data_IF_034497989430
#
_entry.id   IF_034497989430
#
_cell.length_a   1.000
_cell.length_b   1.000
_cell.length_c   1.000
_cell.angle_alpha   90.00
_cell.angle_beta   90.00
_cell.angle_gamma   90.00
#
_symmetry.space_group_name_H-M   'P 1'
#
loop_
_entity.id
_entity.type
_entity.pdbx_description
1 polymer ?
#
# COMPACT_ATOMS: atom_id res chain seq x y z
N UNK A 1 16.12 13.08 -52.48
CA UNK A 1 15.51 12.55 -53.33
C UNK A 1 14.13 12.01 -52.82
N UNK A 2 12.97 11.85 -53.08
CA UNK A 2 11.52 11.57 -53.32
C UNK A 2 11.83 9.99 -52.24
N UNK A 3 11.66 9.77 -51.47
CA UNK A 3 11.42 7.85 -51.13
C UNK A 3 9.51 7.79 -50.86
N UNK A 4 9.15 6.63 -51.15
CA UNK A 4 7.74 6.39 -50.76
C UNK A 4 8.05 5.99 -49.62
N UNK A 5 6.47 6.20 -49.02
CA UNK A 5 6.47 5.54 -47.84
C UNK A 5 5.27 3.95 -47.94
N UNK A 6 6.08 3.51 -47.07
CA UNK A 6 5.52 1.88 -47.40
C UNK A 6 4.21 1.75 -46.85
N UNK A 7 3.70 0.64 -47.79
CA UNK A 7 2.00 0.82 -47.16
C UNK A 7 1.52 1.63 -48.10
N UNK A 8 1.77 3.11 -48.65
CA UNK A 8 1.32 4.19 -49.16
C UNK A 8 1.51 4.34 -51.23
N UNK A 9 0.36 4.16 -52.20
CA UNK A 9 0.53 3.87 -53.06
C UNK A 9 1.98 5.41 -53.78
N UNK A 10 2.16 5.03 -54.63
CA UNK A 10 3.11 6.38 -55.29
C UNK A 10 3.18 7.56 -55.48
N UNK A 11 1.94 8.00 -54.57
CA UNK A 11 1.49 9.13 -54.66
C UNK A 11 2.17 9.97 -53.60
N UNK A 12 2.10 9.26 -52.47
CA UNK A 12 2.85 9.42 -50.94
C UNK A 12 4.26 9.68 -51.16
N UNK A 13 5.07 10.49 -51.32
CA UNK A 13 6.44 10.47 -50.92
C UNK A 13 7.07 11.08 -49.59
N UNK A 14 7.99 10.83 -48.97
CA UNK A 14 8.42 11.42 -47.70
C UNK A 14 9.77 12.01 -48.34
N UNK A 15 10.10 13.28 -48.41
CA UNK A 15 11.37 14.23 -48.20
C UNK A 15 12.28 13.89 -47.24
N UNK A 16 13.75 13.56 -48.16
CA UNK A 16 14.85 12.95 -46.71
C UNK A 16 15.41 14.17 -47.23
N UNK A 17 16.26 14.89 -46.27
CA UNK A 17 17.24 15.86 -46.76
C UNK A 17 18.91 15.36 -46.85
N UNK A 18 19.51 15.27 -47.16
CA UNK A 18 20.56 14.52 -47.03
C UNK A 18 21.82 15.54 -46.65
N UNK A 19 22.00 15.13 -45.24
CA UNK A 19 22.80 16.71 -45.04
C UNK A 19 24.62 16.18 -45.67
N UNK A 20 25.40 17.06 -45.90
CA UNK A 20 26.58 16.53 -45.61
C UNK A 20 27.24 15.99 -44.77
N UNK A 21 28.43 15.49 -45.18
CA UNK A 21 28.86 14.24 -44.32
C UNK A 21 29.80 15.01 -42.88
N UNK A 22 30.37 16.21 -43.05
CA UNK A 22 30.92 16.81 -41.87
C UNK A 22 29.64 17.31 -41.28
N UNK A 23 28.65 17.88 -41.31
CA UNK A 23 27.54 17.82 -40.59
C UNK A 23 27.25 16.55 -40.10
N UNK A 24 27.34 15.23 -40.45
CA UNK A 24 26.95 14.35 -39.73
C UNK A 24 27.04 13.99 -38.87
N UNK A 25 28.85 13.97 -38.87
CA UNK A 25 29.69 14.15 -38.30
C UNK A 25 29.70 14.49 -36.79
N UNK A 26 29.83 16.10 -36.99
CA UNK A 26 29.56 17.07 -35.83
C UNK A 26 28.05 16.93 -35.12
N UNK A 27 26.80 16.24 -35.66
CA UNK A 27 25.96 16.15 -34.96
C UNK A 27 25.83 14.81 -34.37
N UNK A 28 26.47 13.87 -35.08
CA UNK A 28 26.82 12.86 -34.22
C UNK A 28 27.61 13.02 -32.81
N UNK A 29 28.23 13.38 -33.26
CA UNK A 29 29.20 13.97 -31.84
C UNK A 29 28.72 14.78 -30.72
N UNK A 30 27.77 15.93 -31.41
CA UNK A 30 26.80 16.73 -30.20
C UNK A 30 25.96 15.45 -29.68
N UNK A 31 25.27 14.43 -30.43
CA UNK A 31 24.19 14.11 -29.47
C UNK A 31 25.11 13.00 -28.73
N UNK A 32 26.03 12.18 -29.00
CA UNK A 32 26.39 11.59 -28.22
C UNK A 32 26.74 12.03 -26.78
N UNK A 33 27.04 13.60 -26.47
CA UNK A 33 27.28 13.97 -25.42
C UNK A 33 25.98 14.32 -25.05
N UNK A 34 24.72 14.46 -25.63
CA UNK A 34 23.66 15.06 -25.32
C UNK A 34 22.86 13.87 -24.79
N UNK A 35 22.95 13.04 -25.27
CA UNK A 35 22.22 11.67 -24.86
C UNK A 35 22.17 11.11 -23.25
N UNK A 36 23.21 11.07 -23.27
CA UNK A 36 24.04 10.59 -21.49
C UNK A 36 23.18 11.68 -20.72
N UNK A 37 23.13 13.16 -20.76
CA UNK A 37 22.08 13.97 -19.65
C UNK A 37 20.57 13.65 -20.15
N UNK A 38 20.43 13.28 -21.42
CA UNK A 38 18.53 13.18 -22.02
C UNK A 38 18.37 12.18 -21.10
N UNK A 39 18.99 10.82 -21.21
CA UNK A 39 18.40 9.36 -20.75
C UNK A 39 18.49 9.30 -19.25
N UNK A 40 19.22 9.86 -18.62
CA UNK A 40 18.72 10.39 -17.06
C UNK A 40 17.49 11.43 -16.52
N UNK A 41 17.09 12.41 -17.54
CA UNK A 41 15.74 12.91 -17.44
C UNK A 41 14.75 12.40 -17.97
N UNK A 42 15.25 11.64 -19.32
CA UNK A 42 13.99 10.76 -20.02
C UNK A 42 13.10 9.57 -18.99
N UNK A 43 11.64 9.67 -19.00
CA UNK A 43 10.88 8.82 -18.45
C UNK A 43 11.05 7.51 -18.60
N UNK A 44 10.77 6.06 -18.08
CA UNK A 44 11.57 4.66 -18.19
C UNK A 44 10.16 4.45 -19.63
N UNK A 45 9.31 4.81 -19.79
CA UNK A 45 8.06 4.61 -20.54
C UNK A 45 8.23 5.09 -22.17
N UNK A 46 9.12 5.72 -21.95
CA UNK A 46 9.83 6.29 -23.46
C UNK A 46 10.69 5.28 -24.31
N UNK A 47 10.38 5.11 -25.71
CA UNK A 47 11.27 3.84 -26.31
C UNK A 47 11.81 4.71 -27.47
N UNK A 48 11.37 5.71 -27.95
CA UNK A 48 11.47 6.28 -29.36
C UNK A 48 13.12 6.57 -29.20
N UNK A 49 13.92 6.35 -30.32
CA UNK A 49 15.07 7.15 -30.12
C UNK A 49 16.28 6.65 -29.25
N UNK A 50 16.06 5.88 -28.26
CA UNK A 50 16.39 5.57 -27.00
C UNK A 50 17.40 4.57 -27.47
N UNK A 51 18.73 4.02 -27.58
CA UNK A 51 19.39 2.86 -27.17
C UNK A 51 18.70 2.31 -26.13
N UNK A 52 18.64 0.46 -26.23
CA UNK A 52 18.46 -0.62 -25.85
C UNK A 52 16.86 -0.64 -25.43
N UNK A 53 15.93 0.66 -26.33
CA UNK A 53 15.32 0.38 -26.02
C UNK A 53 13.80 0.28 -27.51
N UNK A 54 13.17 -0.94 -27.97
CA UNK A 54 12.84 -1.02 -29.09
C UNK A 54 11.09 -0.94 -28.70
N UNK A 55 10.14 -0.75 -30.31
CA UNK A 55 9.07 -0.95 -30.29
C UNK A 55 8.65 -1.98 -29.49
N UNK A 56 8.95 -3.17 -29.36
CA UNK A 56 8.66 -4.45 -28.97
C UNK A 56 8.50 -4.33 -27.04
N UNK A 57 9.45 -3.58 -26.66
CA UNK A 57 9.53 -3.23 -25.55
C UNK A 57 8.02 -2.52 -25.32
N UNK A 58 8.02 -0.93 -25.90
CA UNK A 58 6.54 -0.62 -25.84
C UNK A 58 5.32 -1.25 -26.13
N UNK A 59 4.83 -1.88 -27.27
CA UNK A 59 3.90 -2.98 -27.26
C UNK A 59 4.06 -3.69 -26.53
N UNK A 60 5.02 -4.45 -25.36
CA UNK A 60 4.83 -5.38 -24.35
C UNK A 60 4.39 -4.57 -23.13
N UNK A 61 4.81 -3.51 -23.14
CA UNK A 61 4.29 -2.70 -21.93
C UNK A 61 2.76 -2.70 -21.46
N UNK A 62 2.08 -1.95 -23.09
CA UNK A 62 1.40 -1.36 -23.42
C UNK A 62 0.02 -2.89 -22.78
N UNK A 63 0.79 -4.23 -23.75
CA UNK A 63 -0.16 -5.78 -23.46
C UNK A 63 -0.14 -5.80 -22.28
N UNK A 64 0.68 -5.66 -20.95
CA UNK A 64 0.68 -6.17 -19.48
C UNK A 64 -0.10 -4.96 -19.45
N UNK A 65 0.17 -3.69 -19.61
CA UNK A 65 -1.22 -2.94 -18.88
C UNK A 65 -2.32 -2.94 -19.42
N UNK A 66 -3.03 -3.87 -20.44
CA UNK A 66 -4.17 -3.57 -21.11
C UNK A 66 -4.75 -5.21 -20.87
N UNK A 67 -3.85 -6.09 -19.77
CA UNK A 67 -3.79 -7.55 -20.01
C UNK A 67 -4.69 -7.57 -18.46
N UNK A 68 -6.23 -7.64 -18.67
CA UNK A 68 -7.19 -7.78 -17.54
C UNK A 68 -6.74 -8.55 -16.42
N UNK A 69 -5.91 -9.70 -16.75
CA UNK A 69 -5.58 -10.27 -15.78
C UNK A 69 -4.03 -9.84 -14.67
N UNK A 70 -3.74 -8.98 -15.60
CA UNK A 70 -2.38 -8.37 -14.57
C UNK A 70 -2.92 -6.74 -13.80
N UNK A 71 -3.62 -6.43 -14.65
CA UNK A 71 -4.77 -5.19 -13.63
C UNK A 71 -5.60 -5.83 -12.44
N UNK A 72 -5.73 -6.97 -13.03
CA UNK A 72 -6.71 -7.57 -11.57
C UNK A 72 -5.81 -8.08 -10.52
N UNK A 73 -4.84 -8.45 -10.76
CA UNK A 73 -3.81 -8.92 -10.18
C UNK A 73 -3.06 -7.73 -9.05
N UNK A 74 -2.70 -6.77 -9.61
CA UNK A 74 -2.21 -5.68 -9.01
C UNK A 74 -3.34 -5.11 -8.61
N UNK A 75 -4.30 -5.16 -8.12
CA UNK A 75 -5.95 -4.72 -7.77
C UNK A 75 -6.04 -5.18 -6.63
N UNK A 76 -5.83 -6.85 -6.62
CA UNK A 76 -5.87 -7.23 -5.68
C UNK A 76 -4.66 -7.47 -4.35
N UNK A 77 -3.51 -7.50 -5.21
CA UNK A 77 -2.34 -7.18 -4.56
C UNK A 77 -2.47 -5.81 -3.37
N UNK A 78 -2.60 -4.77 -4.23
CA UNK A 78 -2.45 -3.25 -3.60
C UNK A 78 -3.94 -3.55 -2.46
N UNK A 79 -5.12 -4.13 -2.67
CA UNK A 79 -5.99 -3.93 -1.88
C UNK A 79 -5.54 -4.98 -0.29
N UNK A 80 -4.86 -6.65 -0.54
CA UNK A 80 -4.21 -6.98 0.30
C UNK A 80 -3.19 -6.23 1.08
N UNK A 81 -2.15 -5.43 0.27
CA UNK A 81 -1.07 -4.49 1.13
C UNK A 81 -1.40 -3.57 1.27
N UNK A 82 -2.50 -2.68 1.17
CA UNK A 82 -3.27 -1.28 1.80
C UNK A 82 -4.27 -1.87 3.35
N UNK A 83 -4.89 -3.08 3.01
CA UNK A 83 -5.31 -4.21 3.77
C UNK A 83 -4.76 -4.30 5.39
N UNK A 84 -3.67 -4.93 5.06
CA UNK A 84 -2.65 -5.43 6.33
C UNK A 84 -1.88 -4.04 6.69
N UNK A 85 -1.63 -3.15 5.48
CA UNK A 85 -0.82 -1.68 6.07
C UNK A 85 -1.79 -0.85 7.57
N UNK A 86 -3.25 -0.97 6.98
CA UNK A 86 -4.04 -0.17 7.43
C UNK A 86 -3.85 -1.30 8.66
N UNK A 87 -4.24 -2.61 8.79
CA UNK A 87 -4.32 -3.04 10.22
C UNK A 87 -3.69 -3.18 10.88
N UNK A 88 -1.93 -2.89 10.54
CA UNK A 88 -1.04 -2.74 11.49
C UNK A 88 -0.60 -0.98 11.92
N UNK A 89 -1.55 -0.31 11.17
CA UNK A 89 -1.41 0.95 11.82
C UNK A 89 -2.26 1.17 13.02
N UNK A 90 -3.82 0.24 12.50
CA UNK A 90 -4.80 0.78 13.49
C UNK A 90 -4.55 -0.10 15.20
N UNK A 91 -3.14 -1.08 14.78
CA UNK A 91 -3.08 -1.86 16.06
C UNK A 91 -1.22 -1.34 16.38
N UNK A 92 -1.08 -0.01 16.23
CA UNK A 92 -0.04 0.90 16.83
C UNK A 92 -0.67 1.36 18.05
N UNK A 93 -0.20 1.72 19.02
CA UNK A 93 -0.11 2.60 20.19
C UNK A 93 -0.87 3.85 19.86
N UNK A 94 0.00 4.46 19.40
CA UNK A 94 -0.40 6.06 19.02
C UNK A 94 -1.65 6.02 18.89
N UNK A 95 -2.57 5.05 17.42
CA UNK A 95 -4.00 4.71 17.11
C UNK A 95 -4.85 4.74 17.39
N UNK A 96 -4.51 3.47 18.62
CA UNK A 96 -5.22 2.55 19.39
C UNK A 96 -5.39 3.54 20.94
N UNK A 97 -4.10 4.53 20.89
CA UNK A 97 -5.03 5.44 22.28
C UNK A 97 -5.91 6.63 21.80
N UNK A 98 -5.42 7.35 20.78
CA UNK A 98 -6.23 7.83 19.80
C UNK A 98 -7.76 7.92 19.90
N UNK A 99 -7.90 6.44 19.10
CA UNK A 99 -9.54 6.21 19.26
C UNK A 99 -9.98 5.61 20.18
N UNK A 100 -9.19 5.20 21.40
CA UNK A 100 -9.90 4.89 23.51
C UNK A 100 -10.40 6.80 23.31
N UNK A 101 -9.42 7.36 23.37
CA UNK A 101 -9.80 8.86 23.50
C UNK A 101 -11.04 9.22 22.89
N UNK A 102 -11.24 9.34 21.55
CA UNK A 102 -12.60 8.81 21.13
C UNK A 102 -13.35 8.78 21.78
N UNK A 103 -13.79 7.60 22.28
CA UNK A 103 -14.51 6.22 22.66
C UNK A 103 -15.52 7.04 23.74
N UNK A 104 -14.51 7.33 24.29
CA UNK A 104 -14.17 7.82 26.02
C UNK A 104 -14.65 9.10 25.90
N UNK A 105 -14.29 10.14 25.33
CA UNK A 105 -15.00 11.58 25.01
C UNK A 105 -16.52 11.30 24.65
N UNK A 106 -16.70 10.46 23.65
CA UNK A 106 -17.88 10.34 22.93
C UNK A 106 -19.25 9.64 23.92
N UNK A 107 -18.50 8.80 25.03
CA UNK A 107 -19.70 8.08 26.25
C UNK A 107 -19.59 9.27 26.83
N UNK A 108 -18.59 10.41 27.55
CA UNK A 108 -18.71 11.20 28.51
C UNK A 108 -19.69 12.36 28.11
N UNK A 109 -19.57 12.72 26.62
CA UNK A 109 -20.47 13.83 26.16
C UNK A 109 -22.16 13.13 25.95
N UNK A 110 -22.56 11.36 25.65
CA UNK A 110 -23.41 10.86 25.66
C UNK A 110 -23.91 11.02 27.53
N UNK A 111 -23.43 10.67 28.46
CA UNK A 111 -23.56 10.63 30.05
C UNK A 111 -24.05 11.94 30.47
N UNK A 112 -23.49 13.10 29.63
CA UNK A 112 -23.83 14.32 30.46
C UNK A 112 -25.10 14.52 29.61
N UNK A 113 -25.79 14.58 28.38
CA UNK A 113 -26.83 14.65 27.77
C UNK A 113 -27.80 14.01 28.50
N UNK A 114 -27.60 12.48 28.92
CA UNK A 114 -28.67 11.44 29.45
C UNK A 114 -28.85 12.10 31.62
N UNK A 115 -28.05 12.94 31.58
CA UNK A 115 -28.20 13.25 32.94
C UNK A 115 -29.37 14.36 33.12
N UNK A 116 -28.84 15.36 31.62
CA UNK A 116 -29.54 17.09 31.35
C UNK A 116 -31.29 16.41 31.26
N UNK A 117 -31.24 14.74 30.46
CA UNK A 117 -33.01 14.64 30.35
C UNK A 117 -33.23 14.29 31.40
N UNK A 118 -32.72 13.83 32.58
CA UNK A 118 -33.18 13.16 33.58
C UNK A 118 -33.68 14.55 34.78
N UNK A 119 -32.57 15.72 35.10
CA UNK A 119 -32.94 16.98 35.48
C UNK A 119 -33.90 18.02 34.83
N UNK A 120 -34.06 17.73 33.52
CA UNK A 120 -35.21 18.67 33.13
C UNK A 120 -36.50 17.87 33.50
N UNK A 121 -36.59 16.14 33.77
CA UNK A 121 -37.89 15.99 33.98
C UNK A 121 -38.47 15.87 35.67
N UNK A 122 -36.97 16.22 36.52
CA UNK A 122 -37.66 16.53 37.84
C UNK A 122 -37.43 17.79 37.96
N UNK A 123 -37.00 18.69 37.25
CA UNK A 123 -37.19 20.07 37.87
C UNK A 123 -38.16 21.07 37.13
N UNK A 124 -39.71 20.22 36.22
CA UNK A 124 -40.60 20.48 36.27
C UNK A 124 -41.73 20.58 37.04
N UNK A 125 -41.02 20.07 38.50
CA UNK A 125 -42.09 19.86 39.42
C UNK A 125 -41.36 21.24 41.02
N UNK A 126 -40.44 21.47 40.35
CA UNK A 126 -40.32 22.69 41.31
C UNK A 126 -40.11 24.07 40.84
N UNK A 127 -41.13 25.30 41.95
CA UNK A 127 -41.37 26.46 41.15
C UNK A 127 -40.04 27.69 41.34
N UNK A 128 -39.79 28.35 40.23
CA UNK A 128 -39.96 29.80 40.39
C UNK A 128 -38.36 30.70 41.18
N UNK A 129 -37.11 30.75 41.78
CA UNK A 129 -36.01 30.66 42.21
C UNK A 129 -34.89 30.53 41.48
N UNK A 130 -34.48 30.20 40.72
CA UNK A 130 -33.79 29.31 40.33
C UNK A 130 -32.91 29.91 38.74
N UNK A 131 -33.60 30.90 38.05
CA UNK A 131 -33.44 31.14 36.76
C UNK A 131 -31.43 31.85 36.46
N UNK A 132 -31.13 32.37 37.82
CA UNK A 132 -30.02 33.29 37.30
C UNK A 132 -28.54 32.30 37.65
N UNK A 133 -28.44 31.03 38.27
CA UNK A 133 -27.55 30.13 38.50
C UNK A 133 -27.63 29.18 37.45
N UNK A 134 -28.87 28.93 36.69
CA UNK A 134 -29.59 27.95 35.69
C UNK A 134 -28.61 28.76 34.60
N UNK A 135 -28.65 29.71 34.56
CA UNK A 135 -28.19 30.29 33.29
C UNK A 135 -26.65 30.50 33.11
N UNK A 136 -25.82 31.07 34.45
CA UNK A 136 -24.33 30.31 34.31
C UNK A 136 -24.03 28.81 34.08
N UNK A 137 -24.87 27.71 34.70
CA UNK A 137 -24.42 26.63 34.64
C UNK A 137 -24.66 26.05 32.93
N UNK A 138 -25.77 26.63 32.57
CA UNK A 138 -25.94 26.27 30.94
C UNK A 138 -25.21 26.59 30.12
N UNK A 139 -24.33 28.01 30.58
CA UNK A 139 -22.80 28.67 29.69
C UNK A 139 -22.08 27.71 29.75
N UNK A 140 -21.13 27.71 30.97
CA UNK A 140 -20.32 26.57 31.44
C UNK A 140 -20.57 25.27 30.52
N UNK A 141 -21.38 24.60 30.77
CA UNK A 141 -21.83 23.60 30.09
C UNK A 141 -21.58 23.85 28.64
N UNK A 142 -22.32 24.61 27.80
CA UNK A 142 -22.36 25.21 26.39
C UNK A 142 -20.75 25.27 25.89
N UNK A 143 -19.95 25.67 26.83
CA UNK A 143 -18.17 25.53 26.75
C UNK A 143 -17.74 24.42 27.24
N UNK A 144 -18.22 23.96 27.89
CA UNK A 144 -17.53 22.11 28.03
C UNK A 144 -18.01 21.35 26.68
N UNK A 145 -19.27 21.41 26.10
CA UNK A 145 -19.74 21.06 24.60
C UNK A 145 -18.49 21.22 23.67
N UNK A 146 -18.61 22.98 23.19
CA UNK A 146 -17.93 23.00 22.46
C UNK A 146 -16.14 22.83 22.62
N UNK A 147 -15.67 22.80 23.83
CA UNK A 147 -14.11 21.91 23.87
C UNK A 147 -14.02 20.84 23.99
N UNK A 148 -15.15 19.63 24.03
CA UNK A 148 -15.11 18.35 23.90
C UNK A 148 -15.42 18.29 22.36
N UNK A 149 -16.19 19.24 21.18
CA UNK A 149 -16.20 18.79 19.84
C UNK A 149 -15.03 19.26 19.77
N UNK A 150 -14.28 20.50 20.10
CA UNK A 150 -12.86 20.66 19.71
C UNK A 150 -12.06 19.75 19.62
N UNK A 151 -12.07 19.03 20.80
CA UNK A 151 -10.79 18.17 20.96
C UNK A 151 -11.17 16.94 19.96
N UNK A 152 -12.55 16.59 19.95
CA UNK A 152 -12.96 15.40 19.18
C UNK A 152 -12.94 15.73 17.44
N UNK A 153 -12.55 16.58 16.97
CA UNK A 153 -12.48 17.09 15.76
C UNK A 153 -10.65 17.00 15.39
N UNK A 154 -9.93 17.46 16.65
CA UNK A 154 -8.60 17.54 16.45
C UNK A 154 -8.36 16.33 16.73
N UNK A 155 -8.87 14.80 17.35
CA UNK A 155 -8.45 13.35 17.26
C UNK A 155 -8.91 13.17 15.96
N UNK A 156 -9.78 13.27 15.13
CA UNK A 156 -10.13 12.46 14.63
C UNK A 156 -9.39 13.10 13.08
N UNK A 157 -9.18 14.36 12.63
CA UNK A 157 -8.02 14.97 11.94
C UNK A 157 -6.45 14.20 12.23
N UNK A 158 -6.12 14.35 13.14
CA UNK A 158 -4.72 13.04 13.29
C UNK A 158 -5.04 11.85 12.73
N UNK A 159 -5.75 11.28 13.09
CA UNK A 159 -6.42 9.82 12.99
C UNK A 159 -6.35 10.10 10.90
N UNK A 160 -7.10 11.03 10.85
CA UNK A 160 -6.79 11.40 9.48
C UNK A 160 -6.08 11.83 8.13
N UNK A 161 -5.35 12.09 9.04
CA UNK A 161 -4.13 12.81 8.57
C UNK A 161 -2.71 11.53 8.62
N UNK A 162 -2.79 10.70 9.63
CA UNK A 162 -2.10 8.95 9.30
C UNK A 162 -2.23 8.18 8.85
N UNK A 163 -3.43 8.33 8.26
CA UNK A 163 -4.06 6.88 7.10
C UNK A 163 -4.24 7.87 5.47
N UNK A 164 -4.46 9.07 5.30
CA UNK A 164 -4.56 9.81 4.23
C UNK A 164 -3.56 10.91 3.74
N UNK A 165 -2.75 10.92 4.68
CA UNK A 165 -1.82 12.35 4.40
C UNK A 165 -0.78 12.02 4.84
N UNK A 166 -0.29 10.91 5.75
CA UNK A 166 1.03 10.73 5.47
C UNK A 166 1.64 10.00 4.49
N UNK A 167 2.70 9.66 4.58
CA UNK A 167 3.71 8.64 3.23
C UNK A 167 4.03 7.83 4.08
N UNK A 168 3.39 6.46 2.75
CA UNK A 168 4.04 5.11 2.94
C UNK A 168 5.37 4.70 4.47
N UNK A 169 6.47 5.91 4.09
CA UNK A 169 7.73 5.47 5.04
C UNK A 169 7.38 6.33 6.10
N UNK A 170 6.65 6.91 6.38
CA UNK A 170 6.32 7.76 8.08
C UNK A 170 5.31 6.89 8.65
N UNK A 171 4.58 5.68 8.05
CA UNK A 171 3.17 5.37 8.83
C UNK A 171 4.63 3.92 8.81
N UNK A 172 5.45 3.62 8.19
CA UNK A 172 5.72 2.57 8.43
C UNK A 172 7.47 2.05 9.31
N UNK A 173 7.43 4.06 9.82
CA UNK A 173 8.22 4.30 11.07
C UNK A 173 7.74 4.12 12.12
N UNK A 174 6.37 4.25 11.82
CA UNK A 174 5.78 4.81 13.27
C UNK A 174 5.04 3.20 13.68
N UNK A 175 4.93 2.03 12.84
CA UNK A 175 5.06 0.49 12.98
C UNK A 175 6.16 0.10 13.37
N UNK A 176 6.93 0.45 12.65
CA UNK A 176 7.82 -0.17 13.50
C UNK A 176 8.66 0.47 15.01
N UNK A 177 8.19 1.85 14.92
CA UNK A 177 8.55 1.99 16.32
C UNK A 177 7.60 1.92 17.57
N UNK A 178 6.72 1.88 17.29
CA UNK A 178 5.23 0.73 18.32
C UNK A 178 5.91 -0.92 18.65
N UNK A 179 6.51 -1.27 17.54
CA UNK A 179 6.58 -2.85 17.61
C UNK A 179 8.17 -3.48 18.09
N UNK A 180 8.77 -2.27 18.45
CA UNK A 180 9.97 -1.68 19.01
C UNK A 180 10.03 -2.77 20.21
N UNK A 181 8.71 -2.29 21.18
CA UNK A 181 8.96 -3.23 22.46
C UNK A 181 8.04 -4.35 22.32
N UNK A 182 7.82 -5.11 20.89
CA UNK A 182 7.24 -6.40 20.66
C UNK A 182 8.39 -7.44 20.82
N UNK A 183 9.14 -7.18 19.90
CA UNK A 183 10.95 -7.92 19.98
C UNK A 183 11.28 -7.83 21.40
N UNK A 184 11.36 -6.99 21.77
CA UNK A 184 12.30 -7.45 23.94
C UNK A 184 11.53 -8.01 24.54
N UNK A 185 10.20 -8.86 24.33
CA UNK A 185 9.18 -9.49 24.86
C UNK A 185 9.59 -10.86 25.02
N UNK A 186 9.87 -11.07 23.25
CA UNK A 186 9.62 -12.65 22.94
C UNK A 186 10.90 -13.39 22.75
N UNK A 187 11.77 -12.85 23.59
CA UNK A 187 13.65 -13.66 23.91
C UNK A 187 13.60 -14.10 25.23
N UNK A 188 12.48 -14.19 25.92
CA UNK A 188 12.39 -15.07 27.17
C UNK A 188 11.82 -15.71 27.74
N UNK A 189 10.86 -16.26 27.15
CA UNK A 189 9.65 -17.58 27.17
C UNK A 189 9.42 -17.71 25.81
N UNK A 190 9.87 -19.33 25.75
CA UNK A 190 9.23 -20.55 25.37
C UNK A 190 10.63 -21.53 24.82
N UNK A 191 11.10 -21.75 26.15
CA UNK A 191 12.05 -23.18 26.05
C UNK A 191 11.20 -24.21 27.37
N UNK A 192 10.08 -25.13 26.27
CA UNK A 192 9.56 -26.64 26.71
C UNK A 192 8.75 -26.88 25.32
N UNK A 193 8.72 -28.09 25.34
CA UNK A 193 8.17 -29.17 24.53
C UNK A 193 8.19 -28.97 23.04
N UNK A 194 8.76 -29.64 22.15
CA UNK A 194 8.91 -30.31 21.19
C UNK A 194 7.26 -30.94 21.53
N UNK A 195 6.24 -30.80 20.44
CA UNK A 195 5.36 -32.12 19.65
C UNK A 195 5.18 -31.29 17.75
N UNK A 196 5.54 -32.20 16.83
CA UNK A 196 5.09 -33.12 15.93
C UNK A 196 3.83 -32.36 15.31
N UNK A 197 3.79 -31.92 13.77
CA UNK A 197 2.60 -32.39 13.09
C UNK A 197 2.67 -31.56 12.10
N UNK A 198 3.25 -31.67 10.97
CA UNK A 198 2.67 -32.96 10.12
C UNK A 198 1.25 -33.65 9.68
N UNK A 199 -0.02 -32.35 9.39
CA UNK A 199 -0.74 -32.30 9.32
C UNK A 199 -1.86 -31.98 8.31
N UNK A 200 -0.90 -31.90 7.25
CA UNK A 200 -1.81 -31.68 5.72
C UNK A 200 -0.99 -32.16 4.47
N UNK A 201 -1.11 -34.00 4.27
CA UNK A 201 -1.12 -34.69 3.31
C UNK A 201 -1.42 -35.94 3.87
N UNK A 202 -2.49 -35.92 4.26
CA UNK A 202 -3.60 -37.15 4.38
C UNK A 202 -5.03 -37.25 3.59
N UNK A 203 -4.94 -37.38 2.11
CA UNK A 203 -6.05 -37.77 1.64
C UNK A 203 -5.65 -38.70 0.72
N UNK A 204 -5.71 -39.85 0.60
CA UNK A 204 -6.21 -40.95 -0.23
C UNK A 204 -5.77 -42.67 0.19
N UNK A 205 -6.65 -43.25 0.26
CA UNK A 205 -6.68 -44.70 1.11
C UNK A 205 -5.93 -45.79 0.03
N UNK A 206 -5.12 -46.48 0.25
CA UNK A 206 -4.64 -47.48 -0.52
C UNK A 206 -5.13 -48.59 -0.87
N UNK A 207 -5.65 -48.80 -1.84
CA UNK A 207 -5.62 -50.36 -2.38
C UNK A 207 -5.84 -50.39 -4.20
N UNK A 208 -4.77 -50.31 -4.63
CA UNK A 208 -4.31 -51.36 -5.91
C UNK A 208 -3.10 -50.71 -6.28
N UNK A 209 -1.67 -51.09 -5.39
CA UNK A 209 -0.51 -51.07 -5.65
C UNK A 209 -0.27 -52.75 -6.43
N UNK A 210 -0.53 -52.46 -7.32
CA UNK A 210 -0.52 -54.25 -8.32
C UNK A 210 -0.57 -53.73 -10.10
N UNK A 211 -0.05 -52.60 -10.91
CA UNK A 211 0.67 -52.45 -12.14
C UNK A 211 1.15 -51.64 -11.96
N UNK A 212 2.22 -52.27 -12.35
CA UNK A 212 3.59 -51.30 -12.54
C UNK A 212 3.71 -50.82 -13.87
N UNK A 213 4.27 -50.01 -14.75
CA UNK A 213 5.61 -50.16 -15.36
C UNK A 213 7.15 -49.54 -14.87
N UNK A 214 7.92 -50.12 -15.36
CA UNK A 214 9.31 -49.07 -15.31
C UNK A 214 10.04 -48.35 -15.78
N UNK A 215 10.75 -47.56 -14.72
CA UNK A 215 11.07 -46.41 -15.35
C UNK A 215 11.90 -45.52 -14.26
N UNK A 216 12.13 -46.23 -13.24
CA UNK A 216 13.60 -45.42 -12.33
C UNK A 216 14.43 -46.34 -12.11
N UNK A 217 15.35 -46.40 -12.87
CA UNK A 217 16.41 -46.60 -12.41
C UNK A 217 17.84 -44.95 -12.35
N UNK A 218 18.04 -45.59 -11.26
CA UNK A 218 18.78 -43.93 -10.85
C UNK A 218 19.91 -44.56 -11.07
N UNK A 219 20.86 -43.82 -11.97
CA UNK A 219 22.50 -43.94 -12.49
C UNK A 219 23.40 -42.72 -11.12
N UNK A 220 23.33 -43.29 -10.15
CA UNK A 220 24.32 -42.56 -9.16
C UNK A 220 25.47 -43.31 -9.63
N UNK A 221 26.36 -42.38 -10.46
CA UNK A 221 28.22 -43.00 -10.34
C UNK A 221 28.79 -42.12 -9.36
N UNK A 222 28.79 -42.52 -8.23
CA UNK A 222 29.83 -42.32 -7.34
C UNK A 222 30.69 -43.66 -7.16
N UNK A 223 32.61 -43.61 -7.01
CA UNK A 223 33.10 -44.45 -6.25
C UNK A 223 34.01 -45.53 -7.09
N UNK A 224 35.40 -45.56 -7.27
CA UNK A 224 36.37 -46.25 -6.81
C UNK A 224 37.30 -47.05 -7.68
N UNK A 225 38.60 -46.10 -8.03
CA UNK A 225 39.82 -47.11 -8.43
C UNK A 225 40.23 -48.17 -9.13
N UNK A 226 41.13 -48.18 -9.91
CA UNK A 226 42.44 -49.45 -9.80
C UNK A 226 43.45 -48.96 -10.98
N UNK A 227 44.69 -49.18 -10.76
CA UNK A 227 45.83 -49.16 -11.95
C UNK A 227 46.21 -48.05 -12.74
#
# INVERSE_FOLDING_TARGET
>A
MPVCKKGQGPLVTITISLANIVFKILASTILGRLTKAREEQTRENQAGFRPGHGCIDQIFILRQCKNPCIIHGFTILSAVFRGRLTRQLLATRKVHDLIRTVKDTAKLILSIRLDQSNISFQSEFISTNQTIHQLTDNELLLLLESKLLIQLYHILNEIHEIFFKWSITKQISLICNSNASLYKMNYSSTKTSTTNSSRILRQLQPHQVNSLPKSKQISNNANGKEK
#
